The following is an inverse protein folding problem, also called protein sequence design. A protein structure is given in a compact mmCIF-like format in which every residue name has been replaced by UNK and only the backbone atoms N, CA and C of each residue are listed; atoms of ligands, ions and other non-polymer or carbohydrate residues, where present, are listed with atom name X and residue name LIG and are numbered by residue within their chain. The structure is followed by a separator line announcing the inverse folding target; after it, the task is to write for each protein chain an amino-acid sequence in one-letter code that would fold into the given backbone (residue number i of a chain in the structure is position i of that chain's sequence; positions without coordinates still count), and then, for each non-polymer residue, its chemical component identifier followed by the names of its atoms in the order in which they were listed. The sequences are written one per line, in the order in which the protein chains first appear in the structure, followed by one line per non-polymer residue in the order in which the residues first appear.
data_IF_977492825628
#
_entry.id   IF_977492825628
#
_cell.length_a   1.000
_cell.length_b   1.000
_cell.length_c   1.000
_cell.angle_alpha   90.00
_cell.angle_beta   90.00
_cell.angle_gamma   90.00
#
_symmetry.space_group_name_H-M   'P 1'
#
loop_
_entity.id
_entity.type
_entity.pdbx_description
1 polymer ?
#
# COMPACT_ATOMS: atom_id res chain seq x y z
N UNK A 1 1.49 -13.64 -2.33
CA UNK A 1 -0.32 -14.11 -2.39
C UNK A 1 -0.54 -13.98 -0.84
N UNK A 2 -0.10 -15.08 0.69
CA UNK A 2 -0.69 -15.39 1.53
C UNK A 2 -0.73 -14.15 2.48
N UNK A 3 -0.13 -12.95 2.65
CA UNK A 3 -0.71 -11.80 2.77
C UNK A 3 -1.79 -11.26 2.50
N UNK A 4 -2.24 -11.24 1.08
CA UNK A 4 -3.60 -10.39 0.86
C UNK A 4 -4.62 -11.40 1.54
N UNK A 5 -4.39 -12.78 1.16
CA UNK A 5 -5.79 -13.70 2.20
C UNK A 5 -5.92 -13.08 3.70
N UNK A 6 -4.90 -13.27 4.45
CA UNK A 6 -4.71 -13.09 5.52
C UNK A 6 -5.28 -11.89 6.09
N UNK A 7 -5.23 -10.53 5.45
CA UNK A 7 -5.94 -9.52 5.49
C UNK A 7 -7.37 -9.40 4.88
N UNK A 8 -7.76 -9.97 4.41
CA UNK A 8 -9.22 -10.24 4.01
C UNK A 8 -9.85 -11.32 5.28
N UNK A 9 -9.11 -12.34 6.13
CA UNK A 9 -9.76 -12.91 7.41
C UNK A 9 -9.49 -11.64 8.46
N UNK A 10 -8.68 -10.95 8.24
CA UNK A 10 -8.84 -10.23 9.45
C UNK A 10 -9.93 -8.90 9.76
N UNK A 11 -9.81 -8.27 8.42
CA UNK A 11 -10.93 -7.30 8.15
C UNK A 11 -12.15 -8.12 8.44
N UNK A 12 -12.85 -8.96 8.47
CA UNK A 12 -13.98 -10.10 8.41
C UNK A 12 -13.82 -10.31 9.77
N UNK A 13 -13.10 -10.65 10.55
CA UNK A 13 -13.07 -10.76 12.11
C UNK A 13 -13.33 -9.82 12.64
N UNK A 14 -13.48 -8.55 12.33
CA UNK A 14 -13.30 -6.58 13.01
C UNK A 14 -14.82 -6.37 11.87
N UNK A 15 -15.65 -7.45 11.60
CA UNK A 15 -16.57 -6.69 11.16
C UNK A 15 -16.69 -5.84 9.73
N UNK A 16 -15.31 -5.65 8.89
CA UNK A 16 -14.66 -4.38 7.65
C UNK A 16 -14.73 -5.78 6.82
N UNK A 17 -15.20 -5.44 5.31
CA UNK A 17 -15.98 -6.05 4.51
C UNK A 17 -14.64 -5.88 3.48
N UNK A 18 -14.12 -6.91 2.55
CA UNK A 18 -12.86 -6.77 2.01
C UNK A 18 -13.17 -7.05 0.33
N UNK A 19 -13.07 -5.96 -0.12
CA UNK A 19 -13.66 -6.12 -1.82
C UNK A 19 -12.25 -5.72 -2.42
N UNK A 20 -11.95 -7.14 -3.14
CA UNK A 20 -10.74 -7.16 -4.42
C UNK A 20 -11.38 -6.30 -5.86
N UNK A 21 -10.60 -5.48 -5.79
CA UNK A 21 -10.72 -4.90 -7.61
C UNK A 21 -9.78 -5.59 -8.62
N UNK A 22 -9.93 -6.45 -9.31
CA UNK A 22 -8.78 -6.64 -10.25
C UNK A 22 -9.19 -5.61 -11.70
N UNK A 23 -8.26 -5.07 -11.45
CA UNK A 23 -8.53 -3.93 -12.91
C UNK A 23 -8.23 -4.67 -14.28
N UNK A 24 -6.99 -5.65 -14.07
CA UNK A 24 -6.23 -5.87 -15.27
C UNK A 24 -7.51 -7.22 -16.48
N UNK A 25 -8.31 -7.55 -15.94
CA UNK A 25 -9.46 -7.94 -15.99
C UNK A 25 -10.50 -7.15 -17.21
N UNK A 26 -9.97 -5.54 -17.31
CA UNK A 26 -11.09 -4.84 -17.64
C UNK A 26 -10.27 -4.35 -18.92
N UNK A 27 -8.63 -4.51 -19.09
CA UNK A 27 -7.50 -4.42 -19.87
C UNK A 27 -7.76 -5.73 -21.13
N UNK A 28 -7.47 -4.76 -22.39
CA UNK A 28 -7.41 -5.50 -23.73
C UNK A 28 -5.80 -6.23 -23.72
N UNK A 29 -5.70 -7.22 -24.11
CA UNK A 29 -4.80 -8.02 -24.07
C UNK A 29 -3.12 -7.35 -24.94
N UNK A 30 -3.66 -6.09 -25.72
CA UNK A 30 -2.45 -5.32 -26.28
C UNK A 30 -2.03 -4.09 -25.00
N UNK A 31 -3.13 -3.88 -24.37
CA UNK A 31 -2.51 -2.61 -23.13
C UNK A 31 -1.82 -3.38 -22.03
N UNK A 32 -1.89 -4.66 -21.91
CA UNK A 32 -0.98 -5.66 -20.82
C UNK A 32 0.21 -5.16 -20.75
N UNK A 33 0.64 -4.64 -19.45
CA UNK A 33 2.05 -4.87 -19.68
C UNK A 33 2.79 -6.03 -19.57
N UNK A 34 3.77 -6.50 -20.17
CA UNK A 34 4.43 -7.76 -20.09
C UNK A 34 5.57 -7.92 -19.59
N UNK A 35 5.77 -6.79 -18.18
CA UNK A 35 7.19 -6.93 -17.26
C UNK A 35 7.93 -6.30 -18.20
N UNK A 36 8.31 -5.67 -19.25
CA UNK A 36 9.17 -5.05 -20.28
C UNK A 36 9.32 -3.45 -19.29
N UNK A 37 9.63 -3.52 -18.64
CA UNK A 37 10.54 -2.31 -17.95
C UNK A 37 9.98 -0.63 -18.54
N UNK A 38 8.13 -0.54 -17.89
CA UNK A 38 8.50 0.92 -17.68
C UNK A 38 9.32 2.03 -16.84
N UNK A 39 10.15 2.36 -17.78
CA UNK A 39 10.99 3.17 -17.17
C UNK A 39 10.35 4.40 -17.07
N UNK A 40 10.18 4.88 -15.48
CA UNK A 40 9.42 6.20 -15.11
C UNK A 40 10.48 7.06 -14.93
N UNK A 41 11.46 6.98 -15.28
CA UNK A 41 12.55 8.04 -15.53
C UNK A 41 13.57 7.68 -17.16
N UNK A 42 13.81 8.14 -18.19
CA UNK A 42 13.93 10.21 -18.38
C UNK A 42 13.31 10.53 -20.01
N UNK A 43 13.52 11.45 -20.20
CA UNK A 43 13.81 12.05 -21.33
C UNK A 43 12.45 12.61 -22.06
N UNK A 44 11.34 12.04 -22.80
CA UNK A 44 10.59 12.19 -24.24
C UNK A 44 8.89 12.92 -23.50
N UNK A 45 9.39 13.79 -23.31
CA UNK A 45 8.49 14.92 -22.43
C UNK A 45 7.45 15.11 -23.98
N UNK A 46 7.48 14.72 -24.74
CA UNK A 46 6.32 15.48 -25.92
C UNK A 46 5.68 14.23 -26.61
N UNK A 47 5.74 13.23 -26.22
CA UNK A 47 5.08 11.73 -26.72
C UNK A 47 4.41 10.87 -25.24
N UNK A 48 4.89 10.91 -24.00
CA UNK A 48 4.42 10.53 -23.12
C UNK A 48 3.42 11.37 -22.18
N UNK A 49 1.79 11.25 -22.73
CA UNK A 49 1.11 11.30 -21.55
C UNK A 49 1.29 9.63 -20.84
N UNK A 50 1.42 10.03 -19.61
CA UNK A 50 2.24 8.87 -19.01
C UNK A 50 1.01 7.61 -19.46
N UNK A 51 0.53 6.66 -19.88
CA UNK A 51 -0.05 6.12 -20.67
C UNK A 51 -1.00 5.59 -19.12
N UNK A 52 -2.37 6.19 -19.25
CA UNK A 52 -3.12 6.18 -18.09
C UNK A 52 -4.07 4.37 -18.08
N UNK A 53 -2.94 4.14 -17.81
CA UNK A 53 -2.78 2.22 -18.23
C UNK A 53 -3.80 1.58 -17.12
N UNK A 54 -4.22 1.89 -16.30
CA UNK A 54 -5.00 1.63 -14.74
C UNK A 54 -6.01 2.53 -14.25
N UNK A 55 -5.77 4.10 -14.55
CA UNK A 55 -6.11 5.08 -13.73
C UNK A 55 -7.74 4.75 -13.95
N UNK A 56 -8.15 5.09 -15.56
CA UNK A 56 -9.75 5.12 -16.15
C UNK A 56 -10.56 3.85 -15.47
N UNK A 57 -9.82 3.00 -15.88
CA UNK A 57 -10.56 1.42 -15.00
C UNK A 57 -10.65 1.09 -13.78
N UNK A 58 -9.29 1.85 -12.72
CA UNK A 58 -9.73 2.12 -11.35
C UNK A 58 -10.31 2.91 -11.24
N UNK A 59 -11.20 4.29 -11.33
CA UNK A 59 -12.05 5.32 -11.53
C UNK A 59 -13.16 4.41 -11.68
N UNK A 60 -13.32 3.87 -13.00
CA UNK A 60 -14.80 2.89 -12.87
C UNK A 60 -15.16 2.35 -12.31
N UNK A 61 -14.67 1.63 -12.10
CA UNK A 61 -14.68 0.36 -10.97
C UNK A 61 -15.15 0.56 -9.20
N UNK A 62 -14.14 2.01 -8.70
CA UNK A 62 -14.39 2.07 -7.92
C UNK A 62 -16.17 3.61 -8.16
N UNK A 63 -15.60 3.65 -9.04
CA UNK A 63 -17.14 4.82 -9.17
C UNK A 63 -18.72 3.52 -9.17
N UNK A 64 -18.42 2.52 -9.50
CA UNK A 64 -19.40 1.32 -9.59
C UNK A 64 -19.58 1.01 -8.27
N UNK A 65 -18.50 0.59 -7.28
CA UNK A 65 -18.34 0.11 -6.28
C UNK A 65 -19.37 0.71 -5.42
N UNK A 66 -18.75 2.39 -5.27
CA UNK A 66 -19.65 3.72 -4.50
C UNK A 66 -20.76 3.30 -4.39
N UNK A 67 -21.99 3.15 -5.89
CA UNK A 67 -23.11 3.40 -6.41
C UNK A 67 -23.51 2.25 -5.48
N UNK A 68 -22.92 1.10 -6.31
CA UNK A 68 -23.82 -0.21 -6.01
C UNK A 68 -23.86 -0.32 -3.76
N UNK A 69 -22.88 -0.06 -2.87
CA UNK A 69 -22.80 -0.16 -1.74
C UNK A 69 -23.49 1.35 -1.02
N UNK A 70 -23.57 2.39 -1.60
CA UNK A 70 -24.36 3.40 -1.00
C UNK A 70 -22.86 3.94 -0.32
N UNK A 71 -21.46 4.44 -0.56
CA UNK A 71 -20.55 4.54 -0.16
C UNK A 71 -20.64 6.30 0.34
N UNK A 72 -20.38 6.78 1.65
CA UNK A 72 -20.74 8.25 2.16
C UNK A 72 -19.58 8.85 2.20
N UNK A 73 -18.32 8.13 2.13
CA UNK A 73 -17.03 8.58 2.19
C UNK A 73 -16.04 7.96 1.89
N UNK A 74 -14.89 8.08 1.08
CA UNK A 74 -13.25 7.35 0.64
C UNK A 74 -12.13 8.04 1.62
N UNK A 75 -12.14 7.27 2.40
CA UNK A 75 -10.51 7.37 3.09
C UNK A 75 -9.47 6.06 2.28
N UNK A 76 -8.40 6.94 1.93
CA UNK A 76 -7.27 6.44 1.22
C UNK A 76 -5.80 6.73 1.81
N UNK A 77 -4.97 5.45 1.73
CA UNK A 77 -3.52 6.05 2.07
C UNK A 77 -3.03 6.93 0.96
N UNK A 78 -2.02 7.61 1.52
CA UNK A 78 -0.86 8.62 0.66
C UNK A 78 0.26 7.46 0.09
N UNK A 79 0.66 8.04 -1.19
CA UNK A 79 1.76 7.27 -1.84
C UNK A 79 2.33 8.54 -2.86
N UNK A 80 3.60 8.78 -2.92
CA UNK A 80 4.62 9.70 -3.33
C UNK A 80 4.34 9.61 -5.11
N UNK A 81 4.25 8.36 -5.43
CA UNK A 81 4.26 7.69 -6.79
C UNK A 81 3.36 8.55 -7.94
N UNK A 82 3.68 8.48 -9.12
CA UNK A 82 3.43 8.77 -9.98
C UNK A 82 2.11 8.32 -10.11
N UNK A 83 2.04 7.27 -10.24
CA UNK A 83 0.93 5.82 -10.94
C UNK A 83 0.03 6.36 -9.67
N UNK A 84 -0.26 6.17 -8.46
CA UNK A 84 -1.10 5.92 -6.94
C UNK A 84 -1.82 7.15 -7.35
N UNK A 85 -0.92 8.73 -7.46
CA UNK A 85 -0.84 10.02 -7.56
C UNK A 85 -2.40 10.32 -8.56
N UNK A 86 -1.38 9.83 -9.76
CA UNK A 86 -2.37 9.99 -11.17
C UNK A 86 -4.02 9.09 -10.64
N UNK A 87 -4.12 7.72 -10.11
CA UNK A 87 -5.37 6.80 -10.24
C UNK A 87 -6.53 7.98 -9.22
N UNK A 88 -5.47 8.37 -7.51
CA UNK A 88 -6.77 9.10 -7.09
C UNK A 88 -7.32 10.14 -7.42
N UNK A 89 -6.18 11.36 -8.75
CA UNK A 89 -7.07 12.26 -9.29
C UNK A 89 -8.11 12.23 -10.68
N UNK A 90 -7.85 10.72 -10.74
CA UNK A 90 -8.97 10.36 -12.37
C UNK A 90 -10.10 9.85 -11.42
N UNK A 91 -10.06 8.85 -9.87
CA UNK A 91 -11.23 8.83 -9.08
C UNK A 91 -11.68 10.06 -8.73
N UNK A 92 -11.23 10.74 -8.23
CA UNK A 92 -11.29 12.14 -7.77
C UNK A 92 -12.94 13.01 -9.06
N UNK A 93 -11.95 13.17 -9.91
CA UNK A 93 -12.95 13.77 -10.82
C UNK A 93 -14.21 13.22 -11.91
N UNK A 94 -14.00 11.61 -11.48
CA UNK A 94 -15.48 10.88 -11.80
C UNK A 94 -16.58 10.37 -11.05
N UNK A 95 -16.31 11.14 -9.07
CA UNK A 95 -16.89 10.82 -8.40
C UNK A 95 -17.65 12.18 -8.29
N UNK A 96 -18.78 11.91 -7.46
CA UNK A 96 -19.51 12.75 -6.99
C UNK A 96 -18.94 14.29 -6.43
N UNK A 97 -18.85 15.72 -6.64
CA UNK A 97 -18.37 16.62 -5.75
C UNK A 97 -18.96 16.68 -4.16
N UNK A 98 -19.65 15.90 -3.85
CA UNK A 98 -20.24 15.94 -2.69
C UNK A 98 -19.94 14.76 -1.53
N UNK A 99 -19.08 13.52 -2.30
CA UNK A 99 -18.62 13.00 -1.76
C UNK A 99 -17.14 12.86 -1.15
N UNK A 100 -17.15 12.81 0.42
CA UNK A 100 -16.06 13.58 1.19
C UNK A 100 -14.80 12.39 0.32
N UNK A 101 -13.35 12.52 0.02
CA UNK A 101 -12.79 11.84 -0.29
C UNK A 101 -11.29 12.33 0.54
N UNK A 102 -10.75 11.55 1.48
CA UNK A 102 -9.80 11.87 2.50
C UNK A 102 -8.80 11.10 2.15
N UNK A 103 -7.65 11.27 2.29
CA UNK A 103 -6.19 11.10 2.27
C UNK A 103 -5.30 11.28 3.79
N UNK A 104 -4.51 10.22 4.03
CA UNK A 104 -4.10 9.82 5.23
C UNK A 104 -2.94 9.14 4.96
N UNK A 105 -1.32 9.82 5.20
CA UNK A 105 -0.02 9.03 5.48
C UNK A 105 -0.23 8.46 7.07
N UNK A 106 -0.46 6.82 5.93
CA UNK A 106 -0.15 5.55 6.77
C UNK A 106 1.18 4.76 6.93
N UNK A 107 2.06 5.83 6.19
CA UNK A 107 2.78 5.04 5.99
C UNK A 107 4.35 5.84 7.32
N UNK A 108 4.44 7.03 6.86
CA UNK A 108 5.44 8.00 7.93
C UNK A 108 5.15 8.32 9.11
N UNK A 109 5.86 8.30 10.24
CA UNK A 109 5.85 8.70 11.13
C UNK A 109 5.07 9.79 11.51
N UNK A 110 6.01 11.18 10.95
CA UNK A 110 5.51 11.94 10.64
C UNK A 110 4.70 12.24 8.88
N UNK A 111 3.52 12.68 8.88
CA UNK A 111 3.38 12.74 7.52
C UNK A 111 3.77 14.19 7.17
N UNK A 112 3.60 13.40 5.37
CA UNK A 112 5.09 13.85 4.63
C UNK A 112 4.55 15.28 4.42
N UNK A 113 3.26 16.01 4.41
CA UNK A 113 3.12 17.63 4.49
C UNK A 113 3.06 18.26 5.71
N UNK A 114 3.04 17.50 7.10
CA UNK A 114 3.77 18.11 7.99
C UNK A 114 5.09 17.80 7.96
N UNK A 115 5.86 17.25 7.53
CA UNK A 115 7.75 16.67 7.74
C UNK A 115 7.95 18.06 7.04
N UNK A 116 7.70 18.61 6.47
CA UNK A 116 8.80 20.15 5.54
C UNK A 116 7.79 20.53 4.36
N UNK A 117 7.74 21.83 4.46
CA UNK A 117 7.15 22.58 3.34
C UNK A 117 7.97 22.69 2.23
N UNK A 118 8.86 22.01 1.73
CA UNK A 118 9.84 21.78 0.76
C UNK A 118 10.82 20.33 0.93
N UNK A 119 11.02 20.14 -0.74
CA UNK A 119 12.03 19.47 -0.65
C UNK A 119 13.60 19.51 -0.29
N UNK A 120 14.11 18.32 0.98
CA UNK A 120 15.04 19.09 1.49
C UNK A 120 16.14 18.67 1.20
N UNK A 121 17.62 19.49 0.82
CA UNK A 121 18.69 19.22 0.17
C UNK A 121 19.07 17.78 0.65
N UNK A 122 19.47 17.67 1.70
CA UNK A 122 19.99 16.10 2.80
C UNK A 122 19.73 15.43 3.76
N UNK A 123 19.74 14.86 4.48
CA UNK A 123 19.50 14.35 6.07
C UNK A 123 19.73 14.96 6.84
N UNK A 124 20.92 15.99 6.85
CA UNK A 124 21.01 16.48 7.81
C UNK A 124 20.25 17.85 8.54
N UNK A 125 19.32 18.44 6.69
CA UNK A 125 18.24 19.28 7.21
C UNK A 125 16.87 18.68 7.45
N UNK A 126 16.80 17.53 7.02
CA UNK A 126 15.37 16.97 7.58
C UNK A 126 15.29 16.48 8.68
N UNK A 127 16.76 15.73 9.41
CA UNK A 127 16.35 15.47 10.89
C UNK A 127 15.85 16.45 11.43
N UNK A 128 16.61 17.43 11.52
CA UNK A 128 15.88 18.39 13.00
C UNK A 128 14.37 18.38 13.16
N UNK A 129 13.90 18.84 11.79
CA UNK A 129 12.29 19.12 11.69
C UNK A 129 11.48 17.75 11.73
N UNK A 130 11.91 16.93 11.84
CA UNK A 130 11.02 15.30 11.86
C UNK A 130 11.75 14.80 13.52
N UNK A 131 12.67 15.05 13.86
CA UNK A 131 13.07 15.21 15.59
C UNK A 131 12.02 16.22 16.60
N UNK A 132 12.10 17.20 16.32
CA UNK A 132 11.28 17.99 16.98
C UNK A 132 9.55 18.00 16.89
N UNK A 133 9.12 16.76 15.68
CA UNK A 133 7.71 16.84 15.46
C UNK A 133 7.53 15.28 16.04
N UNK A 134 8.86 14.56 16.65
CA UNK A 134 8.63 13.07 17.14
C UNK A 134 7.67 12.70 18.20
N UNK A 135 7.68 13.88 19.17
CA UNK A 135 6.51 13.94 20.33
C UNK A 135 5.07 14.13 20.03
N UNK A 136 4.71 14.52 19.22
CA UNK A 136 3.40 14.57 18.74
C UNK A 136 3.35 13.58 17.98
N UNK A 137 3.99 13.00 16.64
CA UNK A 137 2.85 11.77 15.97
C UNK A 137 3.97 10.47 16.38
N UNK A 138 5.18 10.20 16.89
CA UNK A 138 5.54 9.15 17.76
C UNK A 138 4.92 8.97 18.33
N UNK A 139 3.79 7.95 18.47
CA UNK A 139 3.07 7.52 19.58
C UNK A 139 2.35 6.31 19.29
N UNK A 140 1.99 5.90 20.83
CA UNK A 140 0.92 4.17 20.31
C UNK A 140 -0.19 4.12 18.99
N UNK A 141 -0.63 3.10 18.71
CA UNK A 141 -1.75 3.30 18.01
C UNK A 141 -3.25 2.66 18.95
N UNK A 142 -4.33 3.39 18.57
CA UNK A 142 -5.31 2.70 19.41
C UNK A 142 -5.87 1.64 18.80
N UNK A 143 -6.12 0.86 19.57
CA UNK A 143 -6.84 -0.55 19.37
C UNK A 143 -7.27 -0.94 18.15
N UNK A 144 -7.53 -1.45 17.39
CA UNK A 144 -8.52 -1.42 16.14
C UNK A 144 -9.89 -2.39 17.19
N UNK A 145 -11.02 -1.38 17.21
CA UNK A 145 -12.39 -1.92 17.38
C UNK A 145 -12.53 -2.71 16.33
N UNK A 146 -13.80 -3.41 16.39
CA UNK A 146 -14.68 -4.22 15.03
C UNK A 146 -15.58 -3.53 15.48
N UNK A 147 -16.58 -2.85 13.80
CA UNK A 147 -17.24 -2.40 13.89
C UNK A 147 -18.41 -2.62 13.70
N UNK A 148 -18.99 -2.07 14.72
CA UNK A 148 -20.46 -2.19 15.54
C UNK A 148 -21.50 -2.50 14.64
N UNK A 149 -21.27 -2.23 13.08
CA UNK A 149 -22.32 -2.32 12.13
C UNK A 149 -21.57 -3.39 11.19
N UNK A 150 -22.86 -4.19 10.86
CA UNK A 150 -22.40 -5.91 9.93
C UNK A 150 -23.49 -5.44 8.64
N UNK A 151 -22.62 -5.57 7.51
CA UNK A 151 -23.33 -5.33 5.94
C UNK A 151 -24.16 -6.86 5.67
N UNK A 152 -24.92 -6.32 5.93
CA UNK A 152 -26.24 -8.01 5.24
C UNK A 152 -26.01 -7.82 3.58
N UNK A 153 -25.25 -7.13 2.96
CA UNK A 153 -25.61 -6.95 1.33
C UNK A 153 -24.93 -8.05 0.79
N UNK A 154 -25.40 -8.56 -0.75
CA UNK A 154 -24.44 -9.69 -1.21
C UNK A 154 -23.66 -9.73 -1.78
N UNK A 155 -23.20 -8.47 -1.94
CA UNK A 155 -21.97 -7.70 -1.94
C UNK A 155 -20.62 -7.89 -1.01
N UNK A 156 -21.21 -7.57 -0.05
CA UNK A 156 -20.64 -7.73 1.40
C UNK A 156 -19.99 -8.98 1.86
N UNK A 157 -20.52 -10.40 1.03
CA UNK A 157 -20.33 -11.49 1.35
C UNK A 157 -19.91 -12.20 0.29
N UNK A 158 -19.42 -11.58 -0.85
CA UNK A 158 -18.05 -11.90 -2.20
C UNK A 158 -16.65 -12.74 -1.55
N UNK A 159 -16.42 -13.63 -1.63
CA UNK A 159 -15.08 -13.98 -1.19
C UNK A 159 -14.35 -13.49 -2.69
N UNK A 160 -13.06 -13.54 -2.33
CA UNK A 160 -12.14 -13.26 -2.72
C UNK A 160 -11.27 -15.08 -3.77
N UNK A 161 -11.83 -15.31 -4.91
CA UNK A 161 -10.97 -16.40 -5.26
C UNK A 161 -9.70 -16.38 -5.68
N UNK A 162 -8.97 -16.50 -5.09
CA UNK A 162 -7.39 -16.32 -5.74
C UNK A 162 -6.80 -17.06 -6.07
N UNK A 163 -7.12 -18.56 -6.51
CA UNK A 163 -7.07 -19.56 -7.49
C UNK A 163 -6.94 -18.55 -8.57
N UNK A 164 -8.37 -17.89 -8.85
CA UNK A 164 -8.75 -17.83 -10.47
C UNK A 164 -8.18 -16.52 -10.60
N UNK A 165 -7.50 -15.74 -9.74
CA UNK A 165 -6.30 -13.79 -9.93
C UNK A 165 -5.55 -14.99 -10.56
N UNK A 166 -4.75 -15.73 -10.05
CA UNK A 166 -3.63 -16.70 -10.14
C UNK A 166 -3.34 -17.15 -11.36
N UNK A 167 -4.26 -18.05 -11.38
CA UNK A 167 -4.57 -18.09 -12.99
C UNK A 167 -4.51 -17.40 -13.93
N UNK A 168 -5.22 -15.68 -13.78
CA UNK A 168 -5.24 -15.15 -14.90
C UNK A 168 -4.08 -14.13 -14.68
N UNK A 169 -3.20 -14.52 -13.90
CA UNK A 169 -1.94 -13.52 -13.55
C UNK A 169 -1.13 -13.09 -15.07
N UNK A 170 -0.94 -12.59 -15.53
CA UNK A 170 -0.30 -11.90 -16.46
C UNK A 170 1.29 -11.32 -16.37
N UNK A 171 1.85 -11.48 -15.32
CA UNK A 171 2.97 -11.19 -15.70
C UNK A 171 3.88 -11.66 -15.43
N UNK A 172 5.81 -11.56 -15.78
CA UNK A 172 6.82 -12.41 -15.25
C UNK A 172 6.54 -13.62 -14.19
N UNK A 173 6.39 -14.93 -15.05
CA UNK A 173 6.26 -15.52 -13.70
C UNK A 173 7.89 -16.73 -13.70
N UNK A 174 8.74 -15.77 -14.37
CA UNK A 174 10.06 -16.48 -14.53
C UNK A 174 10.44 -16.05 -13.35
N UNK A 175 10.46 -15.09 -12.18
CA UNK A 175 10.99 -15.14 -11.01
C UNK A 175 10.28 -15.40 -9.84
N UNK A 176 11.01 -16.52 -9.18
CA UNK A 176 10.24 -17.72 -8.31
C UNK A 176 9.95 -16.21 -6.87
N UNK A 177 9.26 -16.91 -6.19
CA UNK A 177 8.96 -15.96 -5.06
C UNK A 177 10.51 -16.78 -4.34
N UNK A 178 10.61 -15.63 -3.47
CA UNK A 178 11.59 -15.50 -2.29
C UNK A 178 11.62 -16.53 -1.28
N UNK A 179 12.33 -17.20 -0.80
CA UNK A 179 12.37 -17.87 0.26
C UNK A 179 12.17 -17.77 1.44
N UNK A 180 12.90 -16.48 1.49
CA UNK A 180 13.56 -16.07 3.38
C UNK A 180 12.45 -15.12 3.48
N UNK A 181 11.42 -14.37 2.46
CA UNK A 181 10.61 -13.35 3.20
C UNK A 181 8.88 -13.94 2.84
N UNK A 182 8.59 -14.50 4.20
CA UNK A 182 7.00 -15.12 4.29
C UNK A 182 6.35 -13.46 4.34
N UNK A 183 5.54 -13.56 3.55
CA UNK A 183 4.40 -12.39 3.19
C UNK A 183 3.66 -12.20 4.40
N UNK A 184 3.03 -10.78 4.88
CA UNK A 184 1.80 -10.60 5.82
C UNK A 184 2.70 -10.10 7.38
N UNK A 185 1.61 -10.02 8.07
CA UNK A 185 2.11 -8.70 9.37
C UNK A 185 3.19 -9.58 10.61
N UNK A 186 2.61 -10.83 10.59
CA UNK A 186 3.14 -11.95 11.75
C UNK A 186 4.12 -12.42 11.21
N UNK A 187 4.70 -12.45 9.94
CA UNK A 187 5.79 -12.81 9.54
C UNK A 187 6.72 -11.58 9.40
N UNK A 188 6.70 -10.52 9.46
CA UNK A 188 7.08 -8.96 9.72
C UNK A 188 7.81 -9.12 11.06
N UNK A 189 6.62 -9.03 11.82
CA UNK A 189 6.68 -9.31 13.75
C UNK A 189 8.21 -10.24 13.96
N UNK A 190 7.53 -11.57 13.44
CA UNK A 190 8.88 -12.49 13.78
C UNK A 190 10.18 -11.59 13.44
N UNK A 191 10.62 -11.14 11.92
CA UNK A 191 11.52 -10.31 11.32
C UNK A 191 12.63 -10.07 12.02
N UNK A 192 11.32 -8.85 12.74
CA UNK A 192 11.73 -7.75 13.57
C UNK A 192 12.37 -7.65 14.82
N UNK A 193 11.62 -8.91 15.77
CA UNK A 193 11.64 -9.35 16.63
C UNK A 193 13.06 -10.38 16.61
N UNK A 194 13.42 -11.07 15.84
CA UNK A 194 14.34 -12.11 15.22
C UNK A 194 15.72 -10.35 15.33
N UNK A 195 15.47 -9.51 14.55
CA UNK A 195 16.63 -8.39 14.39
C UNK A 195 16.45 -8.17 15.61
N UNK A 196 15.98 -7.65 16.44
CA UNK A 196 16.12 -7.01 17.87
C UNK A 196 16.91 -8.13 18.83
N UNK A 197 16.56 -8.82 19.08
CA UNK A 197 16.73 -9.85 19.80
C UNK A 197 18.28 -10.44 19.75
N UNK A 198 18.75 -10.52 18.31
CA UNK A 198 19.63 -11.48 17.62
C UNK A 198 20.92 -10.10 17.24
N UNK A 199 20.59 -9.43 16.88
CA UNK A 199 21.62 -8.75 15.44
C UNK A 199 21.24 -6.94 15.39
N UNK A 200 20.46 -6.37 16.44
CA UNK A 200 20.47 -5.12 16.25
C UNK A 200 21.98 -4.70 16.96
N UNK A 201 22.29 -5.48 18.10
CA UNK A 201 23.57 -5.08 18.85
C UNK A 201 24.50 -4.86 17.45
N UNK A 202 24.60 -5.99 16.49
CA UNK A 202 25.97 -5.34 15.49
C UNK A 202 25.63 -4.50 14.14
N UNK A 203 24.77 -4.20 14.14
CA UNK A 203 24.05 -3.36 13.55
C UNK A 203 25.06 -2.13 13.14
N UNK A 204 25.32 -1.41 13.48
CA UNK A 204 26.12 -0.14 13.88
C UNK A 204 27.55 -0.60 12.96
N UNK A 205 28.21 -1.61 13.55
CA UNK A 205 29.68 -2.18 13.26
C UNK A 205 29.38 -2.74 11.84
N UNK A 206 28.56 -3.15 11.63
CA UNK A 206 28.02 -4.29 10.45
C UNK A 206 27.69 -4.13 8.94
N UNK A 207 26.49 -2.85 9.58
CA UNK A 207 25.27 -2.55 8.27
C UNK A 207 25.85 -2.01 7.05
N UNK A 208 27.71 -2.13 6.88
CA UNK A 208 27.67 -1.99 5.40
C UNK A 208 28.76 -3.09 4.77
N UNK A 209 28.82 -4.40 6.09
CA UNK A 209 29.89 -5.56 5.12
C UNK A 209 28.43 -6.38 4.97
N UNK A 210 28.56 -6.96 3.60
CA UNK A 210 27.44 -8.01 2.88
C UNK A 210 28.21 -9.67 3.35
N UNK A 211 28.86 -9.61 3.82
CA UNK A 211 29.41 -11.20 4.79
C UNK A 211 28.98 -11.22 6.21
N UNK A 212 28.55 -10.39 6.68
CA UNK A 212 27.97 -9.95 8.24
C UNK A 212 26.09 -10.00 8.41
N UNK A 213 25.38 -10.90 8.31
CA UNK A 213 24.11 -10.90 8.19
C UNK A 213 23.59 -10.04 9.18
N UNK A 214 23.81 -8.59 9.62
CA UNK A 214 23.32 -7.37 10.71
C UNK A 214 22.01 -6.67 9.94
N UNK A 215 21.60 -6.76 9.13
CA UNK A 215 20.89 -5.75 8.73
C UNK A 215 19.34 -6.74 9.11
N UNK A 216 18.28 -5.19 9.23
CA UNK A 216 16.93 -6.14 9.81
C UNK A 216 16.70 -6.85 9.16
N UNK A 217 16.45 -6.78 7.90
CA UNK A 217 15.80 -7.56 6.16
C UNK A 217 14.20 -7.16 6.12
N UNK A 218 14.18 -5.99 6.87
CA UNK A 218 12.35 -5.99 6.82
C UNK A 218 11.82 -4.78 5.32
N UNK A 219 13.15 -4.88 4.78
CA UNK A 219 12.58 -4.31 3.04
C UNK A 219 11.10 -4.72 2.62
N UNK A 220 11.46 -6.02 2.19
CA UNK A 220 10.15 -6.08 1.34
C UNK A 220 8.72 -5.70 2.48
N UNK A 221 8.67 -6.34 3.31
CA UNK A 221 7.34 -5.54 4.33
C UNK A 221 7.19 -3.91 4.74
N UNK A 222 7.83 -3.42 5.03
CA UNK A 222 7.43 -1.84 4.69
C UNK A 222 7.11 -1.41 3.45
N UNK A 223 8.07 -1.94 1.93
CA UNK A 223 7.34 -1.91 0.94
C UNK A 223 6.08 -2.28 0.45
N UNK A 224 5.55 -3.13 1.20
CA UNK A 224 4.21 -3.53 0.99
C UNK A 224 3.10 -2.99 2.56
N UNK A 225 3.36 -2.41 3.15
CA UNK A 225 3.02 -1.59 4.62
C UNK A 225 2.79 -3.03 5.13
N UNK A 226 3.37 -4.09 5.53
CA UNK A 226 3.06 -5.12 6.16
C UNK A 226 3.61 -5.01 7.64
N UNK A 227 4.01 -3.79 8.52
CA UNK A 227 4.93 -3.67 9.58
C UNK A 227 3.88 -2.77 10.22
N UNK A 228 3.31 -1.98 10.08
CA UNK A 228 1.99 -1.36 10.68
C UNK A 228 0.65 -2.00 10.57
N UNK A 229 0.29 -2.44 11.07
CA UNK A 229 -1.09 -2.64 11.71
C UNK A 229 -1.74 -0.99 12.10
N UNK A 230 -2.26 -0.59 11.21
CA UNK A 230 -3.03 0.37 11.59
C UNK A 230 -3.32 1.72 10.19
N UNK A 231 -4.61 1.20 9.27
CA UNK A 231 -5.33 2.13 8.82
C UNK A 231 -6.49 1.88 8.41
N UNK A 232 -7.62 0.97 9.12
CA UNK A 232 -8.81 1.30 8.14
C UNK A 232 -9.52 2.55 9.36
N UNK A 233 -9.42 3.60 8.45
CA UNK A 233 -10.20 4.85 8.77
C UNK A 233 -11.67 4.41 7.75
N UNK A 234 -13.06 4.60 8.45
CA UNK A 234 -14.06 5.06 8.28
C UNK A 234 -14.36 5.52 7.58
#
# INVERSE_FOLDING_TARGET
HRGLFNSGQECRSLNIHFHLLNIADGLSPSTRSEGAKHRWADEDSQLLQPPDLYGSQVAEQLKSLVQTLNIGCIVTDFSPLRAPTMWIEHVRTQLPPQLPFCQVDAHNIVPVWCGSDKCEFSARTIRPKLYEKTGQFLTEFPPLIKHPFSCSAPTCRKSVNWNKIRENYWGDCTVQPVDWAKPGSAAAFQVLRSFIDERLRDFDAHRNDPANPALSDLSPWFHFGKTLEAVALY
#
